data_IF_586212001392
#
_entry.id   IF_586212001392
#
_cell.length_a   1.000
_cell.length_b   1.000
_cell.length_c   1.000
_cell.angle_alpha   90.00
_cell.angle_beta   90.00
_cell.angle_gamma   90.00
#
_symmetry.space_group_name_H-M   'P 1'
#
loop_
_entity.id
_entity.type
_entity.pdbx_description
1 polymer ?
#
# COMPACT_ATOMS: atom_id res chain seq x y z
N UNK A 1 15.62 10.28 16.07
CA UNK A 1 15.57 9.47 17.67
C UNK A 1 16.37 9.45 18.03
N UNK A 2 16.50 9.80 19.76
CA UNK A 2 17.47 9.35 20.50
C UNK A 2 18.00 8.20 20.42
N UNK A 3 19.39 7.65 20.37
CA UNK A 3 19.85 6.28 20.38
C UNK A 3 19.79 5.50 22.09
N UNK A 4 18.85 5.38 22.43
CA UNK A 4 18.92 5.16 23.95
C UNK A 4 18.83 3.42 23.93
N UNK A 5 20.65 3.32 23.50
CA UNK A 5 20.75 2.13 23.69
C UNK A 5 22.12 2.24 24.81
N UNK A 6 22.76 0.53 25.54
CA UNK A 6 23.65 1.35 26.35
C UNK A 6 24.77 0.97 25.81
N UNK A 7 25.87 2.54 26.11
CA UNK A 7 26.90 2.81 25.54
C UNK A 7 27.80 1.86 26.42
N UNK A 8 28.40 2.15 27.38
CA UNK A 8 28.86 0.67 27.69
C UNK A 8 29.08 -0.78 27.19
N UNK A 9 30.41 -1.22 27.28
CA UNK A 9 30.87 -2.54 26.85
C UNK A 9 29.52 -3.38 27.86
N UNK A 10 29.97 -3.65 28.96
CA UNK A 10 29.04 -3.58 30.19
C UNK A 10 28.21 -3.95 29.70
N UNK A 11 27.10 -3.09 29.56
CA UNK A 11 25.73 -2.75 28.97
C UNK A 11 25.38 -3.58 27.95
N UNK A 12 25.99 -3.30 26.63
CA UNK A 12 26.14 -4.53 25.29
C UNK A 12 26.57 -5.96 26.34
N UNK A 13 27.24 -6.56 27.40
CA UNK A 13 27.58 -7.55 27.44
C UNK A 13 26.12 -8.13 28.33
N UNK A 14 25.22 -7.47 29.12
CA UNK A 14 23.81 -7.79 29.58
C UNK A 14 23.06 -8.44 28.86
N UNK A 15 22.85 -7.37 27.70
CA UNK A 15 21.93 -7.41 27.10
C UNK A 15 22.07 -8.49 25.96
N UNK A 16 23.58 -8.72 25.65
CA UNK A 16 23.67 -10.08 24.81
C UNK A 16 23.68 -11.53 25.71
N UNK A 17 23.62 -11.23 26.66
CA UNK A 17 23.45 -12.57 27.81
C UNK A 17 21.67 -12.67 27.89
N UNK A 18 20.90 -11.81 27.60
CA UNK A 18 19.78 -11.78 27.63
C UNK A 18 19.32 -12.01 26.22
N UNK A 19 19.94 -12.23 25.29
CA UNK A 19 19.62 -12.68 23.49
C UNK A 19 19.92 -13.86 23.70
N UNK A 20 21.00 -14.74 24.50
CA UNK A 20 20.94 -16.16 24.43
C UNK A 20 19.95 -17.26 24.07
N UNK A 21 20.44 -17.92 22.66
CA UNK A 21 18.95 -18.90 22.76
C UNK A 21 19.07 -20.12 23.68
N UNK A 22 19.98 -20.10 24.95
CA UNK A 22 19.42 -21.07 26.00
C UNK A 22 18.81 -20.51 26.58
N UNK A 23 18.20 -19.12 27.05
CA UNK A 23 17.04 -19.02 27.77
C UNK A 23 15.98 -19.69 27.23
N UNK A 24 15.99 -19.99 26.18
CA UNK A 24 14.51 -20.60 25.60
C UNK A 24 14.62 -22.39 25.87
N UNK A 25 16.28 -22.68 25.75
CA UNK A 25 16.28 -24.40 25.62
C UNK A 25 17.45 -24.61 26.03
N UNK A 26 18.01 -25.75 27.04
CA UNK A 26 18.96 -26.15 27.28
C UNK A 26 19.72 -27.31 26.64
N UNK A 27 19.15 -28.07 25.59
CA UNK A 27 19.55 -28.72 24.60
C UNK A 27 20.68 -28.22 23.61
N UNK A 28 21.29 -28.76 23.30
CA UNK A 28 22.48 -28.29 22.78
C UNK A 28 22.51 -28.28 20.97
N UNK A 29 21.54 -29.31 20.76
CA UNK A 29 20.98 -29.30 19.39
C UNK A 29 20.21 -28.58 19.02
N UNK A 30 19.08 -27.90 19.94
CA UNK A 30 18.35 -27.03 19.84
C UNK A 30 18.82 -25.82 19.97
N UNK A 31 19.79 -25.32 20.59
CA UNK A 31 20.72 -24.30 20.45
C UNK A 31 21.18 -23.75 19.45
N UNK A 32 21.90 -24.66 18.73
CA UNK A 32 22.24 -24.12 17.62
C UNK A 32 21.57 -24.55 16.36
N UNK A 33 20.35 -24.98 16.37
CA UNK A 33 19.37 -24.73 15.56
C UNK A 33 18.87 -23.80 15.16
N UNK A 34 18.19 -22.94 16.54
CA UNK A 34 18.27 -21.71 16.64
C UNK A 34 18.65 -20.58 16.26
N UNK A 35 20.10 -20.79 16.21
CA UNK A 35 20.90 -20.17 15.59
C UNK A 35 21.08 -19.62 13.97
N UNK A 36 21.12 -21.14 13.93
CA UNK A 36 20.49 -21.37 11.94
C UNK A 36 19.54 -21.05 11.53
N UNK A 37 18.10 -21.02 12.69
CA UNK A 37 17.53 -20.49 12.04
C UNK A 37 17.29 -18.85 11.96
N UNK A 38 18.17 -18.10 13.30
CA UNK A 38 18.20 -16.81 13.43
C UNK A 38 18.87 -16.22 11.59
N UNK A 39 19.98 -17.12 11.34
CA UNK A 39 20.68 -16.53 10.06
C UNK A 39 19.68 -16.55 9.20
N UNK A 40 19.27 -17.67 8.76
CA UNK A 40 17.87 -17.59 7.91
C UNK A 40 17.37 -16.86 8.12
N UNK A 41 16.50 -15.85 8.89
CA UNK A 41 15.53 -15.14 8.79
C UNK A 41 16.58 -13.87 8.63
N UNK A 42 17.48 -13.53 9.09
CA UNK A 42 18.17 -12.42 8.87
C UNK A 42 18.70 -12.04 7.43
N UNK A 43 18.28 -13.09 6.60
CA UNK A 43 18.67 -13.01 5.02
C UNK A 43 17.94 -12.53 4.31
N UNK A 44 18.11 -11.79 3.25
CA UNK A 44 17.04 -10.64 2.34
C UNK A 44 15.99 -11.35 2.23
N UNK A 45 15.95 -13.15 1.71
CA UNK A 45 15.24 -13.67 1.10
C UNK A 45 13.99 -14.62 2.33
N UNK A 46 14.38 -13.86 3.55
CA UNK A 46 14.03 -15.13 4.71
C UNK A 46 12.50 -14.45 5.03
N UNK A 47 11.98 -13.19 4.58
CA UNK A 47 10.68 -13.00 4.43
C UNK A 47 9.73 -13.71 3.70
N UNK A 48 9.98 -14.10 2.63
CA UNK A 48 9.54 -14.65 1.57
C UNK A 48 9.42 -15.86 1.29
N UNK A 49 10.35 -16.81 1.80
CA UNK A 49 10.86 -18.33 1.79
C UNK A 49 10.05 -19.29 1.79
N UNK A 50 9.03 -19.01 2.30
CA UNK A 50 7.59 -20.21 1.99
C UNK A 50 6.54 -19.81 0.95
N UNK A 51 6.61 -18.85 0.59
CA UNK A 51 5.89 -18.34 -0.65
C UNK A 51 6.34 -19.51 -1.90
N UNK A 52 7.19 -19.73 -2.78
CA UNK A 52 7.20 -20.36 -3.78
C UNK A 52 6.96 -21.84 -3.18
N UNK A 53 6.07 -22.33 -4.26
CA UNK A 53 6.11 -24.22 -4.07
C UNK A 53 7.04 -24.94 -4.18
N UNK A 54 6.93 -26.26 -4.10
CA UNK A 54 8.04 -27.14 -4.27
C UNK A 54 8.14 -27.47 -5.96
N UNK A 55 8.81 -27.56 -6.94
CA UNK A 55 9.15 -27.81 -8.13
C UNK A 55 8.59 -29.10 -7.98
N UNK A 56 7.57 -29.78 -8.83
CA UNK A 56 7.53 -31.28 -8.83
C UNK A 56 7.79 -31.88 -10.51
N UNK A 57 8.53 -31.29 -11.38
CA UNK A 57 8.92 -31.30 -12.50
C UNK A 57 7.40 -32.33 -13.33
N UNK A 58 8.15 -33.52 -13.77
CA UNK A 58 6.64 -34.28 -15.03
C UNK A 58 5.41 -34.12 -13.67
N UNK A 59 5.60 -33.91 -12.25
CA UNK A 59 4.24 -33.98 -11.73
C UNK A 59 3.60 -32.68 -11.50
N UNK A 60 3.85 -31.66 -11.94
CA UNK A 60 3.69 -30.30 -11.54
C UNK A 60 2.88 -29.90 -12.17
N UNK A 61 1.42 -29.39 -11.77
CA UNK A 61 -0.24 -29.04 -12.55
C UNK A 61 0.37 -28.10 -13.39
N UNK A 62 1.43 -27.51 -13.34
CA UNK A 62 1.74 -26.58 -14.46
C UNK A 62 2.70 -26.99 -15.56
N UNK A 63 2.95 -27.97 -15.61
CA UNK A 63 4.04 -28.88 -16.06
C UNK A 63 3.94 -27.93 -18.41
N UNK A 64 2.83 -27.97 -18.39
CA UNK A 64 2.58 -27.78 -19.92
C UNK A 64 3.19 -25.93 -20.21
N UNK A 65 2.51 -25.30 -19.32
CA UNK A 65 3.08 -24.02 -19.41
C UNK A 65 4.60 -23.68 -19.05
N UNK A 66 4.78 -24.38 -17.81
CA UNK A 66 6.04 -24.29 -17.41
C UNK A 66 7.66 -24.24 -18.38
N UNK A 67 8.02 -22.67 -18.73
CA UNK A 67 9.29 -23.30 -19.59
C UNK A 67 10.22 -23.61 -19.28
N UNK A 68 10.80 -23.29 -18.04
CA UNK A 68 11.63 -24.31 -17.15
C UNK A 68 12.01 -25.59 -17.42
N UNK A 69 10.13 -26.43 -17.11
CA UNK A 69 10.25 -27.58 -17.77
C UNK A 69 10.12 -28.19 -18.93
N UNK A 70 9.98 -26.96 -20.06
CA UNK A 70 10.35 -27.33 -21.58
C UNK A 70 11.23 -27.07 -21.99
N UNK A 71 12.86 -26.77 -21.46
CA UNK A 71 14.25 -26.00 -21.51
C UNK A 71 14.62 -27.48 -20.95
N UNK A 72 14.32 -27.93 -20.05
CA UNK A 72 14.52 -29.38 -19.48
C UNK A 72 15.61 -29.14 -18.07
N UNK A 73 15.21 -27.76 -17.66
CA UNK A 73 16.05 -27.26 -16.43
C UNK A 73 14.89 -26.76 -14.80
N UNK A 74 14.28 -27.69 -15.05
CA UNK A 74 13.28 -27.87 -13.40
C UNK A 74 13.80 -28.63 -12.49
N UNK A 75 14.62 -27.92 -11.38
CA UNK A 75 14.93 -28.43 -10.49
C UNK A 75 13.85 -29.16 -9.70
N UNK A 76 13.66 -30.70 -9.56
CA UNK A 76 12.66 -31.04 -8.90
C UNK A 76 12.80 -31.24 -7.45
N UNK A 77 12.15 -30.91 -6.60
CA UNK A 77 12.16 -31.09 -4.94
C UNK A 77 12.99 -29.81 -4.76
N UNK A 78 13.42 -28.96 -5.58
CA UNK A 78 13.72 -27.57 -4.75
C UNK A 78 12.60 -26.78 -5.03
N UNK A 79 12.90 -25.66 -4.83
CA UNK A 79 11.70 -24.22 -4.58
C UNK A 79 10.98 -23.78 -6.39
N UNK A 80 10.55 -23.46 -6.71
CA UNK A 80 9.97 -22.87 -8.09
C UNK A 80 10.81 -22.11 -8.25
N UNK A 81 12.25 -21.96 -9.55
CA UNK A 81 12.43 -21.10 -9.93
C UNK A 81 11.93 -19.83 -10.29
N UNK A 82 10.64 -20.32 -11.38
CA UNK A 82 9.79 -19.18 -11.71
C UNK A 82 9.28 -18.24 -10.21
N UNK A 83 8.58 -18.80 -9.88
CA UNK A 83 7.88 -17.86 -8.59
C UNK A 83 9.16 -17.23 -7.73
N UNK A 84 10.13 -18.17 -7.53
CA UNK A 84 11.10 -17.13 -7.04
C UNK A 84 11.57 -15.82 -7.41
N UNK A 85 11.81 -15.55 -9.18
CA UNK A 85 12.28 -14.46 -10.10
C UNK A 85 11.27 -13.64 -9.80
N UNK A 86 9.75 -13.96 -9.49
CA UNK A 86 8.81 -13.34 -9.64
C UNK A 86 8.46 -12.60 -8.26
N UNK A 87 8.81 -13.44 -7.26
CA UNK A 87 9.01 -13.06 -6.08
C UNK A 87 10.04 -11.37 -6.14
N UNK A 88 10.78 -11.84 -6.14
CA UNK A 88 12.17 -10.89 -6.30
C UNK A 88 11.63 -9.83 -7.04
N UNK A 89 11.65 -10.27 -8.22
CA UNK A 89 10.93 -9.09 -8.70
C UNK A 89 9.66 -7.87 -8.82
N UNK A 90 8.44 -8.64 -8.26
CA UNK A 90 7.55 -7.86 -7.12
C UNK A 90 7.73 -7.67 -6.40
N UNK A 91 8.49 -7.55 -5.41
CA UNK A 91 9.08 -7.16 -4.03
C UNK A 91 9.86 -5.93 -4.22
N UNK A 92 11.06 -6.04 -4.88
CA UNK A 92 11.59 -4.92 -5.60
C UNK A 92 11.26 -3.72 -6.37
N UNK A 93 9.56 -3.95 -7.00
CA UNK A 93 8.96 -3.08 -7.63
C UNK A 93 7.95 -2.53 -6.08
N UNK A 94 7.60 -3.27 -5.49
CA UNK A 94 6.24 -2.59 -4.95
C UNK A 94 7.37 -1.53 -3.36
N UNK A 95 8.40 -1.86 -3.36
CA UNK A 95 9.65 -0.99 -2.29
C UNK A 95 9.74 0.15 -2.91
N UNK A 96 10.38 -0.10 -4.19
CA UNK A 96 10.75 1.33 -5.39
C UNK A 96 9.67 1.98 -5.23
N UNK A 97 8.28 1.73 -5.72
CA UNK A 97 7.15 2.02 -5.96
C UNK A 97 6.52 2.74 -4.52
N UNK A 98 6.82 2.50 -3.14
CA UNK A 98 6.00 2.95 -2.63
C UNK A 98 7.39 3.53 -1.49
N UNK A 99 8.64 4.02 -2.13
CA UNK A 99 9.90 4.49 -1.46
C UNK A 99 10.19 3.97 -0.13
N UNK A 100 9.82 2.57 0.31
CA UNK A 100 10.14 2.21 1.45
C UNK A 100 11.52 1.87 1.68
N UNK A 101 12.11 2.55 2.61
CA UNK A 101 13.09 1.28 2.98
C UNK A 101 13.13 0.39 3.99
N UNK A 102 14.31 -0.85 3.07
CA UNK A 102 14.66 -2.40 3.63
C UNK A 102 15.11 -1.86 5.31
N UNK A 103 15.93 -1.18 5.56
CA UNK A 103 16.85 -1.31 6.44
C UNK A 103 16.50 -0.23 7.50
N UNK A 104 15.71 0.07 7.75
CA UNK A 104 14.65 0.85 8.92
C UNK A 104 13.83 0.08 9.40
N UNK A 105 13.97 -0.21 10.85
CA UNK A 105 12.71 -0.74 11.48
C UNK A 105 11.76 -0.29 11.73
N UNK A 106 11.18 1.15 11.23
CA UNK A 106 10.09 1.76 11.07
C UNK A 106 9.21 1.42 10.01
N UNK A 107 9.48 0.67 9.06
CA UNK A 107 9.35 0.19 7.76
C UNK A 107 8.73 -1.19 8.29
N UNK A 108 8.95 -1.78 9.49
CA UNK A 108 8.70 -3.72 9.14
C UNK A 108 7.41 -3.56 9.11
N UNK A 109 6.19 -2.80 9.58
CA UNK A 109 4.94 -2.88 9.31
C UNK A 109 4.60 -2.78 8.04
N UNK A 110 5.04 -1.79 7.23
CA UNK A 110 5.20 -1.79 5.39
C UNK A 110 5.84 -3.01 4.95
N UNK A 111 7.07 -3.24 4.94
CA UNK A 111 7.31 -4.83 4.60
C UNK A 111 6.85 -5.92 4.59
N UNK A 112 6.01 -5.79 5.82
CA UNK A 112 5.10 -7.12 6.12
C UNK A 112 3.51 -7.26 5.07
N UNK A 113 3.36 -6.03 5.31
CA UNK A 113 2.26 -5.86 4.02
C UNK A 113 2.30 -5.97 2.70
N UNK A 114 4.19 -5.40 2.45
CA UNK A 114 4.44 -5.76 0.82
C UNK A 114 4.45 -7.40 0.73
N UNK A 115 5.03 -8.00 1.79
CA UNK A 115 5.25 -9.22 1.23
C UNK A 115 3.86 -10.41 1.33
N UNK A 116 2.99 -9.52 1.88
CA UNK A 116 1.17 -10.17 2.18
C UNK A 116 1.01 -9.68 0.39
N UNK A 117 1.19 -8.34 0.28
CA UNK A 117 0.79 -8.02 -1.55
C UNK A 117 1.37 -9.13 -2.54
N UNK A 118 2.78 -9.58 -2.21
CA UNK A 118 3.49 -10.34 -3.09
C UNK A 118 3.09 -11.63 -3.07
N UNK A 119 2.94 -12.02 -2.07
CA UNK A 119 1.93 -13.49 -1.72
C UNK A 119 0.61 -13.65 -2.74
N UNK A 120 0.22 -12.91 -2.06
CA UNK A 120 -1.38 -12.35 -3.12
C UNK A 120 -0.91 -12.75 -4.75
N UNK A 121 -0.10 -12.04 -5.28
CA UNK A 121 0.66 -11.64 -6.76
C UNK A 121 0.55 -12.95 -7.15
N UNK A 122 1.17 -13.84 -6.33
CA UNK A 122 2.00 -15.61 -6.69
C UNK A 122 1.00 -16.24 -6.79
N UNK A 123 -0.29 -16.12 -5.64
CA UNK A 123 -1.80 -16.63 -6.16
C UNK A 123 -1.95 -16.66 -6.64
N UNK A 124 -2.37 -15.19 -7.30
CA UNK A 124 -3.24 -14.96 -8.78
C UNK A 124 -2.41 -14.93 -9.77
N UNK A 125 -0.80 -15.64 -9.71
CA UNK A 125 -0.21 -15.88 -11.28
C UNK A 125 -0.47 -17.64 -10.76
N UNK A 126 -0.24 -18.29 -10.20
CA UNK A 126 -1.02 -19.74 -9.77
C UNK A 126 -2.22 -19.89 -11.26
N UNK A 127 -3.51 -18.68 -10.38
CA UNK A 127 -4.82 -19.30 -10.58
C UNK A 127 -4.52 -18.70 -12.23
N UNK A 128 -3.63 -18.00 -13.08
CA UNK A 128 -3.97 -17.73 -14.03
C UNK A 128 -3.46 -18.61 -15.19
N UNK A 129 -1.88 -19.57 -14.66
CA UNK A 129 -1.44 -20.18 -14.93
C UNK A 129 -2.42 -21.63 -14.76
N UNK A 130 -3.09 -21.77 -14.24
CA UNK A 130 -4.39 -22.81 -14.02
C UNK A 130 -4.98 -22.54 -15.35
N UNK A 131 -6.01 -21.19 -15.43
CA UNK A 131 -6.54 -20.93 -16.32
C UNK A 131 -6.30 -20.92 -17.55
N UNK A 132 -4.67 -20.64 -17.45
CA UNK A 132 -4.43 -20.73 -19.01
C UNK A 132 -4.29 -22.19 -19.74
N UNK A 133 -4.00 -23.28 -19.17
CA UNK A 133 -4.46 -24.73 -19.26
C UNK A 133 -5.58 -25.09 -19.34
N UNK A 134 -6.78 -24.83 -18.63
CA UNK A 134 -8.15 -25.04 -18.33
C UNK A 134 -8.85 -24.47 -19.66
N UNK A 135 -8.41 -23.64 -20.24
CA UNK A 135 -9.14 -22.46 -21.31
C UNK A 135 -9.94 -22.27 -21.39
N UNK A 136 -11.16 -22.91 -20.73
CA UNK A 136 -12.57 -23.10 -20.47
C UNK A 136 -12.74 -22.25 -18.87
N UNK A 137 -13.61 -20.92 -18.98
CA UNK A 137 -14.31 -20.75 -17.82
C UNK A 137 -15.28 -21.08 -17.21
N UNK A 138 -16.15 -22.14 -17.86
CA UNK A 138 -17.51 -22.48 -17.26
C UNK A 138 -16.96 -24.01 -17.44
N UNK A 139 -17.53 -24.80 -16.08
CA UNK A 139 -17.21 -26.28 -15.84
C UNK A 139 -18.98 -26.75 -16.00
N UNK A 140 -18.93 -27.78 -16.41
CA UNK A 140 -20.55 -28.48 -16.24
C UNK A 140 -20.10 -29.48 -14.99
N UNK A 141 -20.40 -29.41 -13.86
CA UNK A 141 -20.45 -30.04 -12.71
C UNK A 141 -21.62 -30.75 -12.78
N UNK A 142 -21.88 -32.25 -12.24
CA UNK A 142 -22.73 -33.30 -12.34
C UNK A 142 -23.47 -33.21 -10.88
N UNK A 143 -24.46 -32.76 -10.51
CA UNK A 143 -25.10 -33.07 -9.36
C UNK A 143 -25.97 -33.59 -8.51
N UNK A 144 -26.43 -34.48 -9.97
CA UNK A 144 -27.49 -35.72 -9.21
C UNK A 144 -27.56 -36.61 -10.63
N UNK A 145 -27.31 -37.83 -10.57
CA UNK A 145 -28.06 -38.66 -11.39
C UNK A 145 -29.16 -38.81 -10.99
N UNK A 146 -30.45 -38.76 -12.14
CA UNK A 146 -31.40 -39.60 -12.24
C UNK A 146 -31.73 -41.47 -11.99
N UNK A 147 -33.35 -41.82 -11.97
CA UNK A 147 -32.92 -42.92 -11.18
C UNK A 147 -33.23 -43.97 -13.14
N UNK A 148 -32.93 -43.28 -13.85
CA UNK A 148 -33.02 -44.12 -15.38
C UNK A 148 -31.65 -43.59 -16.32
N UNK A 149 -30.73 -43.03 -15.00
CA UNK A 149 -28.74 -43.11 -14.95
C UNK A 149 -28.57 -41.50 -15.76
N UNK A 150 -29.40 -41.20 -15.71
CA UNK A 150 -28.90 -39.62 -16.84
C UNK A 150 -28.42 -38.66 -16.00
N UNK A 151 -27.30 -38.09 -16.16
CA UNK A 151 -26.79 -36.95 -15.41
C UNK A 151 -27.14 -35.93 -15.22
N UNK A 152 -27.88 -34.90 -14.91
CA UNK A 152 -28.41 -33.68 -14.70
C UNK A 152 -26.87 -32.66 -14.16
N UNK A 153 -26.23 -32.05 -15.18
CA UNK A 153 -25.25 -31.07 -15.62
C UNK A 153 -25.62 -29.74 -14.68
N UNK A 154 -25.04 -28.68 -14.12
CA UNK A 154 -24.99 -27.70 -13.90
C UNK A 154 -23.75 -26.98 -14.76
N UNK A 155 -24.02 -25.74 -15.21
CA UNK A 155 -22.84 -24.94 -15.83
C UNK A 155 -22.54 -24.17 -14.73
N UNK A 156 -21.34 -24.32 -13.73
CA UNK A 156 -20.69 -23.30 -12.80
C UNK A 156 -19.68 -22.66 -13.44
N UNK A 157 -19.01 -21.63 -12.63
CA UNK A 157 -18.00 -20.89 -13.05
C UNK A 157 -16.48 -21.69 -12.16
N UNK A 158 -15.96 -21.78 -12.65
CA UNK A 158 -14.02 -22.29 -12.57
C UNK A 158 -13.90 -21.83 -11.40
N UNK A 159 -13.62 -22.65 -10.16
CA UNK A 159 -13.62 -22.46 -8.56
C UNK A 159 -12.10 -21.17 -8.95
N UNK A 160 -11.23 -21.80 -10.02
CA UNK A 160 -9.90 -20.76 -9.90
C UNK A 160 -10.39 -19.45 -10.28
N UNK A 161 -11.11 -18.88 -11.09
CA UNK A 161 -12.02 -17.60 -11.64
C UNK A 161 -12.16 -17.15 -10.02
N UNK A 162 -13.23 -18.02 -9.32
CA UNK A 162 -14.00 -17.49 -8.00
C UNK A 162 -12.81 -17.13 -6.89
N UNK A 163 -11.89 -17.82 -6.86
CA UNK A 163 -10.69 -17.90 -6.09
C UNK A 163 -9.74 -16.90 -6.17
N UNK A 164 -9.43 -16.45 -7.78
CA UNK A 164 -9.01 -15.41 -8.02
C UNK A 164 -10.07 -14.10 -7.18
N UNK A 165 -11.08 -13.81 -7.57
CA UNK A 165 -11.56 -12.83 -7.24
C UNK A 165 -11.63 -12.66 -5.14
N UNK A 166 -11.55 -13.73 -4.59
CA UNK A 166 -10.96 -13.77 -3.35
C UNK A 166 -9.85 -12.74 -3.22
N UNK A 167 -8.77 -13.45 -3.70
CA UNK A 167 -7.27 -12.95 -4.11
C UNK A 167 -7.25 -11.32 -4.21
N UNK A 168 -8.14 -10.88 -5.42
CA UNK A 168 -8.41 -9.75 -5.58
C UNK A 168 -8.79 -8.45 -4.40
N UNK A 169 -9.94 -9.08 -4.11
CA UNK A 169 -10.48 -8.07 -2.72
C UNK A 169 -10.00 -8.32 -1.40
N UNK A 170 -8.55 -9.41 -1.25
CA UNK A 170 -7.80 -9.22 -0.48
C UNK A 170 -6.47 -8.21 -0.78
N UNK A 171 -5.87 -8.29 -1.74
CA UNK A 171 -5.32 -7.36 -2.24
C UNK A 171 -5.36 -6.17 -2.38
N UNK A 172 -6.90 -5.69 -2.39
CA UNK A 172 -7.33 -4.22 -2.74
C UNK A 172 -7.07 -3.78 -1.68
N UNK A 173 -7.73 -4.69 -0.02
CA UNK A 173 -7.88 -4.32 1.20
C UNK A 173 -6.44 -4.26 1.58
N UNK A 174 -5.08 -5.07 1.54
CA UNK A 174 -3.95 -5.07 2.02
C UNK A 174 -3.64 -3.77 1.61
N UNK A 175 -3.43 -3.16 -0.06
CA UNK A 175 -3.16 -1.87 -0.35
C UNK A 175 -3.78 -0.85 0.18
N UNK A 176 -4.91 -0.81 0.51
CA UNK A 176 -5.92 0.20 1.42
C UNK A 176 -4.91 0.38 2.28
N UNK A 177 -5.03 -0.38 3.02
CA UNK A 177 -4.25 -0.55 4.76
C UNK A 177 -2.89 -0.15 4.67
N UNK A 178 -2.23 -0.38 3.67
CA UNK A 178 -1.19 0.28 3.30
C UNK A 178 -1.09 1.47 3.27
N UNK A 179 -1.85 1.83 2.25
CA UNK A 179 -1.73 3.29 2.37
C UNK A 179 -2.63 4.30 3.58
N UNK A 180 -3.34 3.76 4.58
CA UNK A 180 -3.61 4.02 5.79
C UNK A 180 -2.59 4.34 6.80
N UNK A 181 -2.35 3.50 6.97
CA UNK A 181 -0.97 3.05 8.21
C UNK A 181 -0.05 4.12 7.46
N UNK A 182 0.29 4.75 6.12
CA UNK A 182 1.28 5.39 5.55
C UNK A 182 0.76 7.17 6.03
N UNK A 183 -0.56 7.36 5.73
CA UNK A 183 -1.34 8.42 6.16
C UNK A 183 -1.42 8.82 7.55
N UNK A 184 -1.55 7.68 8.49
CA UNK A 184 -1.24 7.77 9.69
C UNK A 184 0.25 8.15 10.28
N UNK A 185 1.30 8.05 9.87
CA UNK A 185 2.19 7.92 10.14
C UNK A 185 2.78 9.78 9.81
N UNK A 186 2.52 9.94 8.64
CA UNK A 186 2.24 11.39 7.97
C UNK A 186 1.44 12.42 9.01
N UNK A 187 0.44 11.72 9.43
CA UNK A 187 -1.13 12.68 10.01
C UNK A 187 -0.54 12.88 11.09
N UNK A 188 0.41 11.68 11.68
CA UNK A 188 1.44 12.02 13.17
C UNK A 188 2.14 13.07 12.94
N UNK A 189 3.13 13.46 12.10
CA UNK A 189 4.02 14.69 11.47
C UNK A 189 2.93 15.64 11.47
N UNK A 190 1.93 15.82 10.90
CA UNK A 190 0.83 17.21 10.77
C UNK A 190 0.22 17.03 11.99
N UNK A 191 0.15 16.39 13.23
CA UNK A 191 -0.16 17.45 14.06
C UNK A 191 1.24 18.42 14.47
N UNK A 192 1.34 19.11 13.57
CA UNK A 192 1.50 20.41 14.35
C UNK A 192 0.35 20.82 15.37
N UNK A 193 0.99 20.32 16.57
CA UNK A 193 0.15 21.47 17.37
C UNK A 193 -0.06 23.00 16.63
N UNK A 194 -0.89 22.85 16.17
CA UNK A 194 -1.18 24.63 16.05
C UNK A 194 -2.21 24.67 17.20
N UNK A 195 -1.33 24.85 18.25
CA UNK A 195 -1.50 25.77 19.51
C UNK A 195 -2.64 26.47 19.66
N UNK A 196 -3.53 25.83 20.40
CA UNK A 196 -5.00 26.65 19.85
C UNK A 196 -5.47 28.17 19.77
N UNK A 197 -3.72 28.73 20.28
CA UNK A 197 -3.51 30.04 20.43
C UNK A 197 -2.69 30.62 19.55
N UNK A 198 -1.95 30.34 18.46
CA UNK A 198 -1.95 30.16 17.22
C UNK A 198 -3.49 30.43 16.06
N UNK A 199 -4.17 29.61 16.72
CA UNK A 199 -4.88 29.77 15.49
C UNK A 199 -5.81 30.62 16.05
N UNK A 200 -6.46 31.14 17.07
CA UNK A 200 -6.64 32.21 17.99
C UNK A 200 -6.22 33.21 17.23
N UNK A 201 -4.76 33.90 17.34
CA UNK A 201 -3.99 34.67 17.16
C UNK A 201 -4.24 34.82 15.64
N UNK A 202 -4.14 33.94 14.17
CA UNK A 202 -4.27 34.41 13.34
C UNK A 202 -5.84 34.81 12.72
N UNK A 203 -6.89 33.96 13.24
CA UNK A 203 -8.42 34.59 13.48
C UNK A 203 -8.52 36.12 13.76
N UNK A 204 -7.78 36.03 15.28
CA UNK A 204 -8.10 38.07 15.52
C UNK A 204 -7.46 38.77 14.06
N UNK A 205 -5.93 38.56 13.91
CA UNK A 205 -5.02 39.21 12.79
C UNK A 205 -6.15 39.28 11.37
N UNK A 206 -6.75 37.61 11.04
CA UNK A 206 -8.00 38.35 9.93
C UNK A 206 -9.24 39.73 10.44
N UNK A 207 -9.54 39.12 11.84
CA UNK A 207 -10.72 39.89 12.03
C UNK A 207 -10.57 41.32 11.84
N UNK A 208 -8.81 42.01 12.55
CA UNK A 208 -8.18 43.06 12.95
C UNK A 208 -8.04 43.95 11.14
N UNK A 209 -7.56 42.72 10.08
CA UNK A 209 -7.05 43.28 8.55
C UNK A 209 -8.69 43.46 8.02
N UNK A 210 -9.79 43.01 8.35
CA UNK A 210 -10.68 43.11 7.59
C UNK A 210 -11.20 44.25 7.92
N UNK A 211 -11.53 44.87 9.27
CA UNK A 211 -12.05 46.12 9.96
C UNK A 211 -11.03 47.47 9.20
N UNK A 212 -10.26 47.18 9.32
CA UNK A 212 -8.99 48.18 8.36
C UNK A 212 -9.20 48.12 7.19
N UNK A 213 -9.82 47.76 6.75
CA UNK A 213 -10.80 47.89 4.98
C UNK A 213 -11.92 48.27 5.26
N UNK A 214 -12.58 47.85 6.07
CA UNK A 214 -14.03 48.41 6.61
C UNK A 214 -13.99 50.02 6.81
N UNK A 215 -12.87 50.33 7.63
CA UNK A 215 -12.45 51.92 7.66
C UNK A 215 -11.83 52.31 7.06
N UNK A 216 -10.88 52.17 6.41
CA UNK A 216 -10.60 52.55 4.77
C UNK A 216 -11.60 53.02 3.72
N UNK A 217 -12.60 51.62 3.65
CA UNK A 217 -13.71 52.08 2.75
C UNK A 217 -14.52 53.22 3.20
N UNK A 218 -14.78 53.46 4.66
CA UNK A 218 -16.01 54.78 5.27
C UNK A 218 -15.09 56.09 5.36
N UNK A 219 -14.06 55.99 5.06
CA UNK A 219 -13.00 57.04 4.79
C UNK A 219 -12.99 57.28 3.91
N UNK A 220 -13.06 56.73 2.56
CA UNK A 220 -13.02 56.92 1.52
C UNK A 220 -14.18 57.36 0.89
N UNK A 221 -15.55 56.87 1.22
CA UNK A 221 -16.57 57.19 1.38
C UNK A 221 -17.09 58.47 1.89
N UNK A 222 -16.54 58.65 2.75
CA UNK A 222 -16.74 60.16 3.09
C UNK A 222 -16.12 60.80 2.65
N UNK A 223 -14.84 60.57 2.24
CA UNK A 223 -14.12 61.95 1.51
C UNK A 223 -14.72 61.77 0.15
N UNK A 224 -15.57 60.84 -0.76
CA UNK A 224 -16.11 61.14 -1.87
C UNK A 224 -17.44 62.36 -1.43
N UNK A 225 -18.04 62.01 -0.26
CA UNK A 225 -19.27 62.82 -0.61
C UNK A 225 -19.04 64.02 0.16
N UNK A 226 -17.69 63.94 1.23
CA UNK A 226 -17.24 65.47 1.28
C UNK A 226 -17.05 66.51 0.02
N UNK A 227 -16.64 66.14 -1.06
CA UNK A 227 -15.91 66.25 -2.23
C UNK A 227 -17.30 66.47 -3.24
N UNK A 228 -18.24 65.91 -3.05
CA UNK A 228 -19.63 66.23 -3.76
C UNK A 228 -20.27 67.13 -3.12
N UNK A 229 -20.34 67.77 -1.44
CA UNK A 229 -20.79 68.63 -0.86
C UNK A 229 -19.97 69.70 -1.52
N UNK A 230 -18.89 70.09 -1.55
CA UNK A 230 -18.17 71.25 -1.98
C UNK A 230 -18.38 71.54 -3.34
N UNK A 231 -18.85 70.68 -4.15
CA UNK A 231 -19.25 71.53 -5.64
C UNK A 231 -20.36 71.06 -5.75
N UNK A 232 -21.46 72.40 -5.83
CA UNK A 232 -22.87 72.96 -6.18
C UNK A 232 -23.06 72.55 -7.91
N UNK A 233 -22.51 71.94 -8.34
CA UNK A 233 -23.02 71.42 -9.65
C UNK A 233 -23.05 69.77 -9.33
N UNK A 234 -24.45 69.25 -10.14
CA UNK A 234 -24.79 68.30 -10.04
C UNK A 234 -23.66 67.44 -11.37
N UNK A 235 -22.84 66.49 -11.77
CA UNK A 235 -22.43 65.67 -12.62
C UNK A 235 -23.80 64.52 -13.37
N UNK A 236 -24.21 65.33 -13.94
CA UNK A 236 -25.33 64.77 -14.85
C UNK A 236 -24.16 63.86 -16.02
N UNK A 237 -23.69 62.77 -15.95
CA UNK A 237 -23.26 61.73 -16.56
C UNK A 237 -24.28 61.62 -17.94
N UNK A 238 -24.48 62.32 -19.15
CA UNK A 238 -25.33 62.04 -20.41
C UNK A 238 -24.25 61.17 -20.75
N UNK A 239 -25.19 59.89 -20.61
CA UNK A 239 -24.90 59.07 -21.96
C UNK A 239 -25.51 59.09 -22.89
N UNK A 240 -24.85 59.16 -24.16
CA UNK A 240 -25.40 59.50 -25.97
C UNK A 240 -25.67 58.17 -25.71
N UNK A 241 -26.47 58.04 -26.58
CA UNK A 241 -27.66 56.36 -26.59
C UNK A 241 -26.31 56.28 -28.32
N UNK A 242 -26.37 54.82 -27.96
CA UNK A 242 -25.17 53.93 -29.17
C UNK A 242 -26.23 53.49 -30.54
N UNK A 243 -25.82 54.29 -31.23
CA UNK A 243 -26.47 54.68 -32.81
C UNK A 243 -26.39 53.24 -33.10
N UNK A 244 -27.46 52.56 -33.24
CA UNK A 244 -27.76 51.70 -34.22
C UNK A 244 -28.02 51.79 -35.71
N UNK A 245 -26.69 51.51 -36.40
CA UNK A 245 -26.60 51.78 -37.95
C UNK A 245 -27.05 50.57 -38.57
N UNK A 246 -28.43 50.32 -39.06
CA UNK A 246 -29.05 49.72 -39.82
C UNK A 246 -28.03 49.08 -41.22
N UNK A 247 -27.90 48.53 -41.31
CA UNK A 247 -27.74 47.60 -42.48
C UNK A 247 -27.38 46.28 -42.41
#
# INVERSE_FOLDING_TARGET
MSDTGPKTEAGKMVVSQNLNPTAWTQNPNAVQAIEVAKRLRNTKHGLYASVPIICKSNGCPYKDSCQLHQMELAPHGEKCPIEIAAIEDLFDRYITALKIDRDDPGNTVDLIMVKEVVDLDIQMLRCDNKMAIDADFIIENTISVNEDGDAMTRSELHPAVEYKQKLLASKHKTLQLLNSTRKDKEGNKTTFVLDASQRAAELIKTQQDMKKLEDDEDEAEQAYYRRMAGNNTPTIIDVEPIGFDEK
#
